data_IF_932980675580
#
_entry.id   IF_932980675580
#
_cell.length_a   1.000
_cell.length_b   1.000
_cell.length_c   1.000
_cell.angle_alpha   90.00
_cell.angle_beta   90.00
_cell.angle_gamma   90.00
#
_symmetry.space_group_name_H-M   'P 1'
#
loop_
_entity.id
_entity.type
_entity.pdbx_description
1 polymer ?
#
# COMPACT_ATOMS: atom_id res chain seq x y z
N UNK A 1 8.29 -11.71 2.64
CA UNK A 1 6.92 -10.65 2.25
C UNK A 1 6.01 -11.50 2.71
N UNK A 2 5.27 -11.04 3.54
CA UNK A 2 3.95 -11.56 3.70
C UNK A 2 2.84 -10.61 3.72
N UNK A 3 2.55 -11.34 2.62
CA UNK A 3 1.28 -10.22 2.24
C UNK A 3 0.16 -10.23 3.01
N UNK A 4 -0.29 -8.85 3.46
CA UNK A 4 -1.37 -8.82 4.51
C UNK A 4 -2.74 -8.05 3.96
N UNK A 5 -3.81 -8.69 4.45
CA UNK A 5 -5.14 -8.51 4.05
C UNK A 5 -5.72 -7.05 4.85
N UNK A 6 -5.09 -6.43 5.69
CA UNK A 6 -4.91 -5.54 6.89
C UNK A 6 -4.21 -5.76 7.27
N UNK A 7 -3.39 -3.65 7.16
CA UNK A 7 -2.70 -3.35 8.68
C UNK A 7 -3.36 -2.61 10.19
N UNK A 8 -2.71 -3.05 11.14
CA UNK A 8 -3.29 -2.39 11.93
C UNK A 8 -2.70 -0.73 11.57
N UNK A 9 -3.66 0.28 12.10
CA UNK A 9 -3.72 1.85 12.41
C UNK A 9 -2.50 1.78 12.78
N UNK A 10 -2.06 1.36 14.25
CA UNK A 10 -0.72 1.92 14.40
C UNK A 10 0.61 1.22 13.80
N UNK A 11 0.50 0.31 13.25
CA UNK A 11 1.60 -0.28 12.35
C UNK A 11 1.69 1.09 10.98
N UNK A 12 0.74 0.71 10.50
CA UNK A 12 0.64 1.71 9.51
C UNK A 12 1.31 3.58 9.67
N UNK A 13 0.92 3.86 11.20
CA UNK A 13 1.88 5.24 11.72
C UNK A 13 2.77 5.34 11.76
N UNK A 14 3.65 3.81 12.59
CA UNK A 14 4.77 3.95 12.82
C UNK A 14 5.76 3.76 11.67
N UNK A 15 5.18 2.32 10.91
CA UNK A 15 5.84 2.30 9.24
C UNK A 15 5.71 3.58 8.73
N UNK A 16 4.87 4.98 8.24
CA UNK A 16 5.44 5.57 7.62
C UNK A 16 6.17 6.45 8.58
N UNK A 17 5.66 6.90 9.53
CA UNK A 17 7.37 7.75 10.31
C UNK A 17 8.52 7.12 10.22
N UNK A 18 8.64 5.40 10.17
CA UNK A 18 10.06 5.13 10.13
C UNK A 18 11.06 5.50 8.18
N UNK A 19 9.86 5.69 7.54
CA UNK A 19 10.33 6.00 6.01
C UNK A 19 10.24 7.33 6.18
N UNK A 20 9.77 8.46 7.24
CA UNK A 20 9.83 9.79 6.88
C UNK A 20 11.41 9.83 7.89
N UNK A 21 11.29 8.99 8.65
CA UNK A 21 12.87 9.62 9.62
C UNK A 21 13.94 8.89 9.32
N UNK A 22 13.97 7.90 8.49
CA UNK A 22 14.65 6.38 7.64
C UNK A 22 15.70 7.53 6.77
N UNK A 23 17.37 7.70 6.84
CA UNK A 23 18.88 8.06 6.52
C UNK A 23 18.64 8.01 5.16
N UNK A 24 17.97 6.54 4.82
CA UNK A 24 18.03 5.35 3.82
C UNK A 24 17.29 5.93 2.71
N UNK A 25 16.18 6.42 2.56
CA UNK A 25 14.63 6.63 2.43
C UNK A 25 15.03 8.18 1.08
N UNK A 26 14.96 7.88 0.11
CA UNK A 26 15.06 9.23 -1.12
C UNK A 26 13.93 9.51 -1.20
N UNK A 27 12.79 8.99 -1.13
CA UNK A 27 11.53 9.52 -1.75
C UNK A 27 10.48 8.58 -0.59
N UNK A 28 10.49 9.37 1.04
CA UNK A 28 9.24 8.86 1.73
C UNK A 28 8.10 8.41 1.05
N UNK A 29 7.46 9.50 -0.04
CA UNK A 29 6.18 9.12 0.03
C UNK A 29 5.98 8.03 -0.81
N UNK A 30 6.93 7.69 -1.95
CA UNK A 30 6.30 6.70 -3.05
C UNK A 30 7.01 5.57 -2.47
N UNK A 31 8.10 5.65 -1.76
CA UNK A 31 8.62 4.02 -1.06
C UNK A 31 7.87 3.64 0.08
N UNK A 32 7.20 4.36 0.90
CA UNK A 32 6.16 3.92 1.88
C UNK A 32 4.76 3.80 1.14
N UNK A 33 4.01 4.15 -0.11
CA UNK A 33 3.13 4.08 -0.47
C UNK A 33 3.28 2.51 -1.53
N UNK A 34 4.42 2.35 -2.07
CA UNK A 34 4.85 1.41 -2.70
C UNK A 34 5.09 0.02 -1.78
N UNK A 35 5.31 -0.11 -0.30
CA UNK A 35 5.65 -0.93 0.48
C UNK A 35 3.72 -0.45 0.78
N UNK A 36 3.12 -0.09 1.40
CA UNK A 36 1.37 0.04 2.15
C UNK A 36 0.75 -0.83 1.08
N UNK A 37 1.20 -1.18 -0.53
CA UNK A 37 0.37 -1.89 -1.28
C UNK A 37 0.81 -3.25 -1.58
N UNK A 38 1.45 -3.55 -0.22
CA UNK A 38 1.56 -5.17 0.06
C UNK A 38 0.19 -5.12 1.12
N UNK A 39 -0.20 -4.21 1.25
CA UNK A 39 -1.79 -4.34 2.06
C UNK A 39 -2.69 -4.31 1.04
N UNK A 40 -3.87 -5.59 1.52
CA UNK A 40 -5.04 -5.14 0.65
C UNK A 40 -6.07 -3.90 0.69
N UNK A 41 -5.71 -3.37 1.85
CA UNK A 41 -6.64 -1.94 1.88
C UNK A 41 -6.43 -0.90 1.42
N UNK A 42 -4.88 -1.14 0.74
CA UNK A 42 -4.38 0.39 0.00
C UNK A 42 -4.82 -0.04 -1.25
N UNK A 43 -4.38 -1.09 -1.49
CA UNK A 43 -4.70 -1.67 -3.13
C UNK A 43 -6.67 -1.48 -3.37
N UNK A 44 -7.05 -2.03 -2.26
CA UNK A 44 -9.04 -1.35 -2.65
C UNK A 44 -8.88 0.05 -2.91
N UNK A 45 -8.60 1.01 -2.27
CA UNK A 45 -8.19 2.33 -2.42
C UNK A 45 -7.47 2.87 -3.98
N UNK A 46 -6.48 2.25 -3.99
CA UNK A 46 -6.43 2.52 -5.95
C UNK A 46 -7.21 1.75 -6.89
N UNK A 47 -7.94 0.64 -6.47
CA UNK A 47 -8.92 0.32 -7.27
C UNK A 47 -9.70 1.20 -7.70
N UNK A 48 -10.45 1.79 -6.37
CA UNK A 48 -11.23 2.58 -6.50
C UNK A 48 -11.07 3.96 -7.02
N UNK A 49 -10.03 4.59 -6.57
CA UNK A 49 -9.27 5.59 -7.40
C UNK A 49 -9.50 5.30 -8.97
N UNK A 50 -8.72 4.03 -9.42
CA UNK A 50 -8.96 3.64 -11.03
C UNK A 50 -10.59 3.54 -11.16
N UNK A 51 -11.90 3.35 -10.49
CA UNK A 51 -12.86 3.71 -11.37
C UNK A 51 -13.12 5.05 -11.09
N UNK A 52 -13.01 5.87 -10.06
CA UNK A 52 -13.55 7.66 -10.29
C UNK A 52 -12.47 7.93 -11.81
N UNK A 53 -11.84 7.69 -12.02
CA UNK A 53 -10.69 8.06 -13.22
C UNK A 53 -11.19 7.33 -14.49
N UNK A 54 -11.83 6.39 -14.14
CA UNK A 54 -11.85 5.39 -15.63
C UNK A 54 -10.46 4.53 -16.39
N UNK A 55 -9.77 4.47 -15.48
CA UNK A 55 -8.52 4.02 -15.73
C UNK A 55 -8.37 2.26 -15.51
N UNK A 56 -8.99 1.43 -16.96
CA UNK A 56 -9.03 0.23 -16.60
C UNK A 56 -7.83 -0.41 -16.89
N UNK A 57 -6.72 -0.37 -16.67
CA UNK A 57 -5.06 -0.47 -16.89
C UNK A 57 -4.80 -0.68 -15.55
N UNK A 58 -5.05 0.62 -14.52
CA UNK A 58 -5.16 0.58 -13.02
C UNK A 58 -5.85 -0.41 -11.90
N UNK A 59 -7.66 -0.48 -12.31
CA UNK A 59 -8.10 -1.49 -12.05
C UNK A 59 -7.78 -2.95 -12.14
N UNK A 60 -7.49 -3.26 -13.62
CA UNK A 60 -6.84 -4.54 -13.77
C UNK A 60 -5.84 -4.72 -13.26
N UNK A 61 -4.95 -3.65 -12.74
CA UNK A 61 -3.48 -3.67 -12.02
C UNK A 61 -3.96 -4.38 -10.76
N UNK A 62 -5.07 -3.50 -9.94
CA UNK A 62 -5.10 -3.67 -8.77
C UNK A 62 -5.77 -5.00 -8.35
N UNK A 63 -6.90 -5.63 -9.35
CA UNK A 63 -6.90 -6.67 -9.48
C UNK A 63 -6.19 -7.95 -9.50
N UNK A 64 -5.34 -7.52 -9.88
CA UNK A 64 -4.27 -8.58 -10.32
C UNK A 64 -3.54 -8.70 -8.90
N UNK A 65 -3.34 -7.31 -8.05
CA UNK A 65 -2.54 -7.59 -6.97
C UNK A 65 -3.56 -8.12 -5.91
N UNK A 66 -4.67 -7.75 -5.85
CA UNK A 66 -5.74 -8.60 -4.67
C UNK A 66 -5.69 -9.80 -4.71
N UNK A 67 -5.54 -10.33 -6.08
CA UNK A 67 -6.04 -11.87 -5.96
C UNK A 67 -4.58 -12.64 -5.80
N UNK A 68 -3.17 -11.70 -6.29
CA UNK A 68 -2.14 -12.31 -5.69
C UNK A 68 -1.94 -12.32 -4.17
N UNK A 69 -2.53 -11.36 -3.09
CA UNK A 69 -2.40 -11.11 -1.92
C UNK A 69 -3.58 -12.19 -1.37
N UNK A 70 -4.65 -12.45 -1.86
CA UNK A 70 -5.28 -13.47 -1.50
C UNK A 70 -4.53 -15.06 -1.73
N UNK A 71 -4.25 -15.39 -2.93
CA UNK A 71 -3.94 -16.55 -2.99
C UNK A 71 -2.32 -16.50 -1.90
N UNK A 72 -1.77 -15.62 -1.42
CA UNK A 72 -0.71 -16.06 -0.58
C UNK A 72 -1.66 -16.42 0.97
N UNK A 73 -2.65 -15.45 1.46
CA UNK A 73 -3.46 -15.68 2.60
C UNK A 73 -3.59 -17.55 2.29
N UNK A 74 -3.87 -17.85 1.35
CA UNK A 74 -4.71 -19.18 1.25
C UNK A 74 -3.69 -20.49 1.37
N UNK A 75 -1.98 -19.92 0.88
CA UNK A 75 -1.25 -20.93 0.82
C UNK A 75 -0.87 -21.57 2.24
N UNK A 76 -0.74 -22.90 2.19
CA UNK A 76 -0.31 -23.51 2.60
C UNK A 76 0.70 -24.81 2.72
N UNK A 77 1.54 -25.48 3.37
CA UNK A 77 2.67 -26.39 3.06
C UNK A 77 2.35 -26.69 2.00
N UNK A 78 1.46 -27.58 1.93
CA UNK A 78 1.03 -28.56 0.72
C UNK A 78 0.78 -27.82 -0.67
N UNK A 79 0.46 -26.70 -0.17
CA UNK A 79 -0.06 -25.83 -1.86
C UNK A 79 0.64 -23.99 -2.22
N UNK A 80 1.68 -24.29 -2.03
CA UNK A 80 2.89 -22.83 -1.57
C UNK A 80 2.30 -21.93 -2.97
N UNK A 81 2.21 -20.82 -2.75
CA UNK A 81 1.86 -19.71 -3.59
C UNK A 81 3.62 -19.38 -3.96
N UNK A 82 3.69 -19.33 -5.26
CA UNK A 82 4.61 -18.72 -6.14
C UNK A 82 4.36 -17.19 -6.81
N UNK A 83 3.05 -16.78 -6.79
CA UNK A 83 2.76 -15.59 -7.19
C UNK A 83 3.93 -14.25 -6.45
N UNK A 84 3.65 -13.34 -7.09
CA UNK A 84 4.49 -12.09 -6.86
C UNK A 84 4.19 -10.69 -6.91
N UNK A 85 3.58 -9.70 -5.63
CA UNK A 85 3.84 -8.50 -6.28
C UNK A 85 4.54 -7.63 -7.34
N UNK A 86 4.45 -7.04 -8.47
CA UNK A 86 6.22 -6.89 -8.53
C UNK A 86 6.16 -5.51 -7.98
N UNK A 87 7.53 -4.88 -8.35
CA UNK A 87 8.15 -3.40 -8.14
C UNK A 87 7.31 -2.91 -9.30
N UNK A 88 7.28 -3.01 -10.23
CA UNK A 88 5.95 -1.69 -11.61
C UNK A 88 4.61 -2.01 -11.08
N UNK A 89 4.04 -3.40 -10.69
CA UNK A 89 2.75 -2.94 -9.97
C UNK A 89 2.64 -2.20 -8.98
N UNK A 90 3.23 -1.96 -8.29
CA UNK A 90 3.15 -1.29 -6.72
C UNK A 90 3.57 0.07 -6.72
N UNK A 91 4.60 0.34 -7.97
CA UNK A 91 4.79 1.90 -8.33
C UNK A 91 3.62 2.52 -8.96
N UNK A 92 3.33 1.58 -10.04
CA UNK A 92 2.34 2.48 -10.85
C UNK A 92 1.04 2.63 -9.88
N UNK A 93 0.41 1.43 -8.91
CA UNK A 93 -0.54 2.20 -8.13
C UNK A 93 -0.14 3.05 -7.00
N UNK A 94 1.22 3.05 -6.49
CA UNK A 94 1.69 4.04 -5.40
C UNK A 94 1.52 5.73 -6.41
N UNK A 95 2.38 5.78 -7.71
CA UNK A 95 1.85 7.26 -8.40
C UNK A 95 0.70 7.29 -8.61
N UNK A 96 -0.55 6.20 -8.86
CA UNK A 96 -1.94 6.60 -9.03
C UNK A 96 -2.47 7.40 -7.79
N UNK A 97 -2.35 6.58 -6.83
CA UNK A 97 -2.85 7.66 -5.32
C UNK A 97 -1.91 8.28 -4.71
N UNK A 98 -0.21 9.10 -5.15
CA UNK A 98 0.17 9.90 -5.07
C UNK A 98 -0.22 10.96 -5.73
N UNK A 99 -0.52 10.63 -7.23
CA UNK A 99 -1.30 12.04 -8.10
C UNK A 99 -2.47 12.24 -7.77
N UNK A 100 -3.57 11.39 -7.30
CA UNK A 100 -4.76 11.99 -6.34
C UNK A 100 -4.56 12.13 -4.60
N UNK A 101 -4.11 12.09 -4.09
CA UNK A 101 -3.86 12.31 -2.91
C UNK A 101 -2.52 13.51 -2.84
N UNK A 102 -1.61 13.21 -3.22
CA UNK A 102 -0.37 14.48 -2.98
C UNK A 102 0.57 13.71 -1.93
N UNK A 103 0.50 13.29 -1.30
CA UNK A 103 1.89 12.76 -0.09
C UNK A 103 1.20 11.28 0.31
N UNK A 104 1.82 10.41 1.14
CA UNK A 104 1.60 9.20 1.75
C UNK A 104 1.11 9.71 3.23
N UNK A 105 1.32 10.71 3.55
CA UNK A 105 0.21 10.85 4.77
C UNK A 105 -1.23 11.14 4.59
N UNK A 106 -1.51 11.78 3.22
CA UNK A 106 -3.09 11.59 3.07
C UNK A 106 -3.40 10.35 2.73
N UNK A 107 -2.55 9.82 1.96
CA UNK A 107 -3.47 7.97 1.80
C UNK A 107 -3.48 7.68 3.01
N UNK A 108 -3.14 7.67 3.70
CA UNK A 108 -2.73 7.01 5.25
C UNK A 108 -4.12 7.16 5.99
N UNK A 109 -4.40 8.69 5.99
CA UNK A 109 -5.64 9.25 6.18
C UNK A 109 -6.75 8.73 5.18
N UNK A 110 -6.67 8.27 4.14
CA UNK A 110 -7.74 7.82 3.51
C UNK A 110 -8.27 6.31 4.00
N UNK A 111 -6.95 5.48 4.22
CA UNK A 111 -6.75 3.90 4.56
C UNK A 111 -7.75 4.10 6.18
N UNK A 112 -6.64 4.84 6.94
CA UNK A 112 -7.02 4.31 8.35
C UNK A 112 -7.29 5.77 9.42
N UNK A 113 -7.42 6.78 8.49
CA UNK A 113 -7.60 8.22 9.08
C UNK A 113 -7.01 8.64 10.03
N UNK A 114 -5.30 8.19 9.90
CA UNK A 114 -4.81 8.62 10.45
C UNK A 114 -4.15 10.15 10.79
N UNK A 115 -4.37 11.11 11.77
CA UNK A 115 -3.57 12.34 11.16
C UNK A 115 -2.33 12.29 11.55
N UNK A 116 -2.07 13.75 10.75
CA UNK A 116 -0.25 13.89 10.98
C UNK A 116 -0.33 13.84 12.21
N UNK A 117 -0.64 14.47 13.25
CA UNK A 117 -0.14 14.21 14.81
C UNK A 117 0.01 13.08 15.30
N UNK A 118 -0.44 12.20 14.79
CA UNK A 118 -0.58 10.44 15.57
C UNK A 118 0.64 10.36 14.72
N UNK A 119 0.78 10.44 12.85
CA UNK A 119 2.33 9.95 12.89
C UNK A 119 3.06 10.58 13.55
N UNK A 120 3.73 11.46 13.84
CA UNK A 120 4.68 12.24 14.64
C UNK A 120 4.58 11.58 15.86
N UNK A 121 4.08 11.30 16.72
CA UNK A 121 3.81 10.82 17.74
C UNK A 121 4.25 9.43 17.87
N UNK A 122 3.96 8.25 16.47
CA UNK A 122 4.03 6.99 16.75
C UNK A 122 5.68 6.73 17.14
N UNK A 123 5.79 5.28 17.51
CA UNK A 123 7.05 4.99 17.73
C UNK A 123 7.59 4.67 16.18
N UNK A 124 9.02 4.85 15.94
CA UNK A 124 9.83 4.80 14.64
C UNK A 124 10.20 3.23 14.62
#
# INVERSE_FOLDING_TARGET
MAYEKTWHRDYAAESLKRAETSRWTQDANLEWTQLALECAQVVHLARQVGEELGNEKIIGIADTVLSTIEAHSQATYRRPCYKRITTAQTHLLAVTLLERFGSARRVANAVWQLTDDEIDQAKA
#
